data_IF_302884744402
#
_entry.id   IF_302884744402
#
_cell.length_a   1.000
_cell.length_b   1.000
_cell.length_c   1.000
_cell.angle_alpha   90.00
_cell.angle_beta   90.00
_cell.angle_gamma   90.00
#
_symmetry.space_group_name_H-M   'P 1'
#
loop_
_entity.id
_entity.type
_entity.pdbx_description
1 polymer ?
#
# COMPACT_ATOMS: atom_id res chain seq x y z
N UNK A 1 16.61 13.84 11.01
CA UNK A 1 15.37 13.76 10.38
C UNK A 1 15.18 12.50 10.04
N UNK A 2 14.09 11.54 10.34
CA UNK A 2 14.22 10.35 8.87
C UNK A 2 13.23 10.38 8.03
N UNK A 3 13.93 10.43 7.12
CA UNK A 3 12.93 10.66 5.85
C UNK A 3 11.39 9.65 5.93
N UNK A 4 10.46 10.15 5.89
CA UNK A 4 9.37 9.21 5.76
C UNK A 4 8.74 9.13 4.52
N UNK A 5 9.32 8.43 3.23
CA UNK A 5 9.36 7.95 2.49
C UNK A 5 7.34 7.46 2.40
N UNK A 6 6.54 7.65 1.56
CA UNK A 6 5.17 7.33 1.23
C UNK A 6 4.96 6.65 -0.14
N UNK A 7 4.93 5.42 -0.08
CA UNK A 7 4.84 4.72 -1.74
C UNK A 7 3.21 4.89 -2.43
N UNK A 8 2.86 5.10 -3.04
CA UNK A 8 1.52 4.50 -3.98
C UNK A 8 1.83 3.64 -4.80
N UNK A 9 0.93 2.86 -4.75
CA UNK A 9 0.71 1.65 -5.67
C UNK A 9 -0.60 1.68 -6.65
N UNK A 10 -0.57 2.24 -7.74
CA UNK A 10 -1.30 1.94 -8.70
C UNK A 10 -1.34 0.89 -9.81
N UNK A 11 -2.71 0.88 -10.61
CA UNK A 11 -2.86 -0.11 -11.54
C UNK A 11 -3.97 -0.75 -12.00
N UNK A 12 -4.34 -1.62 -13.21
CA UNK A 12 -5.64 -2.09 -12.52
C UNK A 12 -6.40 -2.83 -12.03
N UNK A 13 -7.30 -2.98 -12.32
CA UNK A 13 -8.36 -3.92 -11.05
C UNK A 13 -8.05 -5.71 -11.09
N UNK A 14 -8.29 -6.28 -9.91
CA UNK A 14 -7.36 -7.34 -10.09
C UNK A 14 -5.63 -7.82 -10.10
N UNK A 15 -5.01 -6.45 -10.20
CA UNK A 15 -3.73 -6.81 -10.52
C UNK A 15 -2.49 -6.91 -8.93
N UNK A 16 -3.39 -7.55 -8.02
CA UNK A 16 -2.49 -7.78 -6.89
C UNK A 16 -2.29 -6.59 -6.10
N UNK A 17 -2.28 -5.32 -6.27
CA UNK A 17 -1.79 -4.19 -5.67
C UNK A 17 -1.76 -4.36 -4.26
N UNK A 18 -2.94 -4.66 -3.46
CA UNK A 18 -3.11 -4.43 -1.95
C UNK A 18 -1.95 -5.95 -1.54
N UNK A 19 -1.48 -6.60 -2.59
CA UNK A 19 -0.95 -8.03 -1.44
C UNK A 19 0.01 -7.51 -1.80
N UNK A 20 0.50 -6.75 -2.67
CA UNK A 20 2.35 -6.21 -3.04
C UNK A 20 2.64 -5.47 -1.83
N UNK A 21 1.25 -4.13 -1.78
CA UNK A 21 1.70 -3.54 -0.98
C UNK A 21 1.52 -4.21 0.14
N UNK A 22 0.99 -4.99 0.51
CA UNK A 22 0.74 -5.38 2.13
C UNK A 22 2.00 -5.89 2.64
N UNK A 23 2.93 -6.59 1.57
CA UNK A 23 3.92 -7.32 1.42
C UNK A 23 5.11 -6.19 1.55
N UNK A 24 5.09 -5.58 0.72
CA UNK A 24 6.37 -4.49 1.01
C UNK A 24 6.14 -3.80 2.16
N UNK A 25 5.09 -3.75 3.01
CA UNK A 25 4.80 -3.16 3.98
C UNK A 25 5.54 -3.46 5.48
N UNK A 26 5.10 -4.54 5.16
CA UNK A 26 5.52 -5.81 6.25
C UNK A 26 7.20 -5.57 6.12
N UNK A 27 7.45 -5.85 4.89
CA UNK A 27 9.17 -5.79 4.61
C UNK A 27 10.22 -5.11 5.37
N UNK A 28 9.68 -3.86 5.03
CA UNK A 28 10.09 -2.58 4.96
C UNK A 28 9.67 -1.41 6.20
N UNK A 29 8.96 -2.24 7.01
CA UNK A 29 8.53 -2.04 8.28
C UNK A 29 7.73 -0.83 8.19
N UNK A 30 6.73 0.09 7.10
CA UNK A 30 6.04 0.90 6.33
C UNK A 30 4.47 0.90 7.07
N UNK A 31 3.77 1.51 7.06
CA UNK A 31 2.36 1.25 7.37
C UNK A 31 1.54 0.94 5.75
N UNK A 32 0.73 0.23 5.90
CA UNK A 32 -0.25 -0.22 4.72
C UNK A 32 -1.65 0.24 5.14
N UNK A 33 -1.81 1.24 3.64
CA UNK A 33 -2.99 1.77 4.18
C UNK A 33 -3.15 1.15 2.62
N UNK A 34 -5.55 0.64 2.85
CA UNK A 34 -6.47 0.37 1.76
C UNK A 34 -7.19 0.96 1.60
N UNK A 35 -6.50 2.46 0.44
CA UNK A 35 -7.03 2.99 0.10
C UNK A 35 -8.52 2.45 -1.04
N UNK A 36 -8.57 1.47 -0.99
CA UNK A 36 -10.00 1.08 -2.01
C UNK A 36 -10.67 0.23 -1.15
N UNK A 37 -10.61 -0.06 0.13
CA UNK A 37 -11.59 -0.14 1.59
C UNK A 37 -12.16 0.90 2.29
N UNK A 38 -10.87 2.04 2.30
CA UNK A 38 -11.80 3.35 2.82
C UNK A 38 -12.57 3.82 1.80
N UNK A 39 -12.46 4.04 0.15
CA UNK A 39 -13.49 4.42 -0.74
C UNK A 39 -14.71 3.67 -1.06
N UNK A 40 -14.66 2.52 -0.53
CA UNK A 40 -15.90 1.53 -0.84
C UNK A 40 -16.87 1.70 0.49
N UNK A 41 -16.45 2.17 1.10
CA UNK A 41 -17.53 2.58 2.77
C UNK A 41 -18.07 3.35 3.07
#
# INVERSE_FOLDING_TARGET
MRNNIRIAIDGPAAAGKSTVAKIIAKRLSYLYIDTGAMYRA
#
